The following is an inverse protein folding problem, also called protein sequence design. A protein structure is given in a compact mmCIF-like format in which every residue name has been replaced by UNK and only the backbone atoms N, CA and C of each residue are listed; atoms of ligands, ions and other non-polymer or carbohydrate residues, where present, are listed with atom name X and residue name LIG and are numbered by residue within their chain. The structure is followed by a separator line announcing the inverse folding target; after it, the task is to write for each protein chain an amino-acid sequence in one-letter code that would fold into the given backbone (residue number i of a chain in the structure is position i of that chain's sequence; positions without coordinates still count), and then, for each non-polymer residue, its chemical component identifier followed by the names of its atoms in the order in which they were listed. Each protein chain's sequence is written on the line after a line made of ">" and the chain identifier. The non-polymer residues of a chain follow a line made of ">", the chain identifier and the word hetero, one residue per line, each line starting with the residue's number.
data_IF_589817374163
#
_entry.id   IF_589817374163
#
_cell.length_a   1.000
_cell.length_b   1.000
_cell.length_c   1.000
_cell.angle_alpha   90.00
_cell.angle_beta   90.00
_cell.angle_gamma   90.00
#
_symmetry.space_group_name_H-M   'P 1'
#
loop_
_entity.id
_entity.type
_entity.pdbx_description
1 polymer ?
#
# COMPACT_ATOMS: atom_id res chain seq x y z
N UNK A 1 -8.37 14.80 -5.10
CA UNK A 1 -6.98 14.86 -5.05
C UNK A 1 -6.15 13.59 -5.92
N UNK A 2 -5.40 14.11 -6.84
CA UNK A 2 -4.68 13.07 -7.78
C UNK A 2 -3.81 12.61 -7.65
N UNK A 3 -3.45 11.50 -6.98
CA UNK A 3 -2.68 10.64 -6.78
C UNK A 3 -1.56 10.18 -8.06
N UNK A 4 -0.16 10.76 -7.84
CA UNK A 4 0.88 11.34 -9.07
C UNK A 4 1.28 9.81 -9.15
N UNK A 5 0.70 8.37 -9.26
CA UNK A 5 1.38 7.80 -9.35
C UNK A 5 2.64 7.13 -10.58
N UNK A 6 3.26 8.06 -11.15
CA UNK A 6 4.45 8.38 -12.09
C UNK A 6 5.11 8.56 -10.80
N UNK A 7 4.68 9.05 -9.67
CA UNK A 7 6.32 9.51 -8.83
C UNK A 7 6.78 8.51 -8.34
N UNK A 8 8.56 8.74 -8.62
CA UNK A 8 9.81 7.85 -8.13
C UNK A 8 9.49 7.35 -6.72
N UNK A 9 8.53 8.20 -5.92
CA UNK A 9 8.38 7.41 -4.48
C UNK A 9 7.44 6.43 -4.18
N UNK A 10 6.98 6.16 -5.08
CA UNK A 10 5.64 5.30 -4.74
C UNK A 10 6.26 3.54 -5.50
N UNK A 11 7.42 3.55 -5.91
CA UNK A 11 8.19 2.37 -5.88
C UNK A 11 8.17 1.27 -6.88
N UNK A 12 7.45 1.78 -7.98
CA UNK A 12 6.98 1.00 -9.21
C UNK A 12 5.36 0.08 -8.96
N UNK A 13 5.13 -0.07 -7.57
CA UNK A 13 4.53 -1.41 -6.65
C UNK A 13 2.93 -0.89 -7.64
N UNK A 14 2.61 0.34 -7.99
CA UNK A 14 1.75 0.65 -9.01
C UNK A 14 1.33 0.13 -10.09
N UNK A 15 2.70 -0.45 -11.01
CA UNK A 15 3.12 -1.09 -12.24
C UNK A 15 3.24 -2.53 -12.33
N UNK A 16 2.91 -2.75 -11.11
CA UNK A 16 3.00 -4.58 -11.15
C UNK A 16 1.84 -4.75 -11.57
N UNK A 17 1.75 -6.38 -11.19
CA UNK A 17 0.23 -7.39 -11.68
C UNK A 17 -0.46 -7.27 -10.15
N UNK A 18 -0.22 -6.83 -8.85
CA UNK A 18 -0.79 -6.23 -7.65
C UNK A 18 -1.33 -4.64 -7.98
N UNK A 19 -0.67 -4.08 -8.84
CA UNK A 19 -0.84 -2.43 -8.82
C UNK A 19 -2.17 -1.71 -8.95
N UNK A 20 -3.38 -2.24 -9.12
CA UNK A 20 -4.75 -2.02 -8.80
C UNK A 20 -5.40 -2.12 -7.57
N UNK A 21 -5.22 -3.57 -6.84
CA UNK A 21 -4.82 -3.16 -5.38
C UNK A 21 -4.25 -2.50 -4.43
N UNK A 22 -2.66 -2.05 -5.00
CA UNK A 22 -2.18 -1.33 -4.43
C UNK A 22 -2.66 0.15 -4.91
N UNK A 23 -3.02 0.66 -5.83
CA UNK A 23 -3.70 1.81 -6.02
C UNK A 23 -4.88 2.33 -5.33
N UNK A 24 -5.77 1.57 -4.93
CA UNK A 24 -7.19 1.21 -4.75
C UNK A 24 -6.69 1.17 -2.93
N UNK A 25 -5.82 0.59 -2.48
CA UNK A 25 -5.75 1.08 -0.87
C UNK A 25 -5.06 2.20 -0.24
N UNK A 26 -3.75 2.76 -1.42
CA UNK A 26 -3.28 4.02 -1.04
C UNK A 26 -3.68 4.86 -1.39
N UNK A 27 -4.61 5.02 -2.37
CA UNK A 27 -5.78 6.21 -2.26
C UNK A 27 -6.75 6.19 -1.36
N UNK A 28 -7.45 5.01 -0.61
CA UNK A 28 -8.19 5.15 0.44
C UNK A 28 -7.51 5.60 1.59
N UNK A 29 -6.02 5.13 1.93
CA UNK A 29 -5.36 5.73 2.36
C UNK A 29 -5.06 7.33 2.60
N UNK A 30 -4.34 7.83 1.58
CA UNK A 30 -4.99 9.43 1.28
C UNK A 30 -5.82 10.19 1.21
N UNK A 31 -7.31 9.47 1.13
CA UNK A 31 -8.24 9.96 1.81
C UNK A 31 -9.02 9.94 3.10
N UNK A 32 -8.70 8.49 3.61
CA UNK A 32 -8.86 8.48 4.72
C UNK A 32 -8.26 9.47 6.23
N UNK A 33 -9.54 10.16 6.41
CA UNK A 33 -9.45 11.14 7.75
C UNK A 33 -9.99 10.78 9.14
N UNK A 34 -10.19 8.68 8.89
CA UNK A 34 -9.75 8.45 10.03
C UNK A 34 -8.82 8.55 10.79
N UNK A 35 -8.79 8.50 12.56
CA UNK A 35 -7.42 8.17 13.54
C UNK A 35 -7.04 6.77 13.80
N UNK A 36 -6.44 6.24 13.85
CA UNK A 36 -5.12 6.38 12.45
C UNK A 36 -5.68 6.35 11.16
N UNK A 37 -5.00 6.68 10.58
CA UNK A 37 -4.92 7.00 9.12
C UNK A 37 -5.56 5.56 8.16
N UNK A 38 -6.30 5.19 7.41
CA UNK A 38 -6.18 3.98 6.77
C UNK A 38 -6.79 3.45 7.74
N UNK A 39 -7.61 3.22 8.60
CA UNK A 39 -7.75 2.01 9.71
C UNK A 39 -9.60 1.71 8.85
N UNK A 40 -9.99 2.40 8.40
CA UNK A 40 -11.09 2.06 7.41
C UNK A 40 -10.82 1.53 6.00
N UNK A 41 -9.49 1.43 5.75
CA UNK A 41 -9.06 0.90 5.04
C UNK A 41 -8.52 -0.48 4.54
N UNK A 42 -7.89 -1.27 5.79
CA UNK A 42 -7.29 -2.36 6.27
C UNK A 42 -7.84 -3.49 5.40
N UNK A 43 -9.05 -3.65 5.14
CA UNK A 43 -9.21 -4.79 3.94
C UNK A 43 -8.61 -4.75 2.49
N UNK A 44 -8.88 -3.21 2.14
CA UNK A 44 -7.50 -2.79 0.59
C UNK A 44 -6.44 -3.44 0.94
N UNK A 45 -5.44 -3.04 1.73
CA UNK A 45 -4.89 -3.41 2.04
C UNK A 45 -4.49 -5.36 2.77
N UNK A 46 -5.35 -6.26 3.29
CA UNK A 46 -5.19 -6.99 2.99
C UNK A 46 -5.42 -7.81 1.95
N UNK A 47 -6.17 -7.46 0.81
CA UNK A 47 -5.86 -7.44 -0.48
C UNK A 47 -4.61 -7.55 -1.60
N UNK A 48 -4.18 -6.83 -1.52
CA UNK A 48 -2.66 -6.66 -1.58
C UNK A 48 -1.75 -7.27 -1.50
N UNK A 49 -1.97 -7.50 0.13
CA UNK A 49 -0.52 -8.50 1.10
C UNK A 49 -1.24 -9.78 0.38
N UNK A 50 -2.22 -9.94 -0.37
CA UNK A 50 -2.93 -11.55 -0.42
C UNK A 50 -2.17 -11.75 -1.94
N UNK A 51 -2.10 -10.09 -3.01
CA UNK A 51 -1.46 -10.49 -3.93
C UNK A 51 -0.08 -10.38 -3.87
N UNK A 52 0.76 -9.90 -3.31
CA UNK A 52 1.84 -10.37 -3.04
C UNK A 52 2.34 -11.81 -2.71
N UNK A 53 1.39 -12.20 -1.99
CA UNK A 53 1.91 -14.04 -1.34
C UNK A 53 1.63 -14.69 -2.83
N UNK A 54 1.16 -13.87 -3.51
CA UNK A 54 0.83 -14.73 -4.72
C UNK A 54 1.64 -14.62 -6.10
N UNK A 55 2.59 -13.62 -5.87
CA UNK A 55 3.68 -13.02 -6.72
C UNK A 55 4.79 -12.74 -6.08
N UNK A 56 5.57 -13.49 -5.10
CA UNK A 56 6.84 -14.08 -4.35
C UNK A 56 7.79 -13.51 -5.43
N UNK A 57 8.01 -13.86 -6.92
CA UNK A 57 9.31 -13.55 -7.82
C UNK A 57 9.19 -12.16 -7.88
N UNK A 58 8.23 -11.18 -7.87
CA UNK A 58 8.01 -9.93 -8.47
C UNK A 58 8.30 -8.98 -6.91
N UNK A 59 7.75 -9.16 -5.93
CA UNK A 59 7.47 -8.58 -4.94
C UNK A 59 8.42 -8.93 -3.45
N UNK A 60 9.24 -10.14 -3.85
CA UNK A 60 10.29 -10.54 -3.26
C UNK A 60 9.64 -11.69 -1.39
N UNK A 61 10.23 -12.50 -1.18
CA UNK A 61 10.15 -13.09 0.08
C UNK A 61 10.39 -11.61 1.07
N UNK A 62 10.13 -10.50 0.86
CA UNK A 62 10.42 -9.43 2.08
C UNK A 62 8.52 -8.93 2.15
N UNK A 63 7.62 -9.59 1.22
CA UNK A 63 6.49 -9.00 1.34
C UNK A 63 5.56 -9.21 2.38
N UNK A 64 6.33 -9.59 3.42
CA UNK A 64 6.24 -9.09 4.95
C UNK A 64 6.98 -7.93 5.11
N UNK A 65 6.34 -6.83 4.57
CA UNK A 65 6.01 -5.44 4.70
C UNK A 65 5.12 -5.65 6.47
N UNK A 66 5.70 -5.72 7.47
CA UNK A 66 4.80 -5.74 8.50
C UNK A 66 4.04 -4.44 8.16
N UNK A 67 2.19 -4.46 8.06
CA UNK A 67 1.09 -3.96 7.64
C UNK A 67 1.48 -3.01 9.02
N UNK A 68 2.00 -3.24 10.18
CA UNK A 68 2.67 -2.51 11.13
C UNK A 68 3.53 -1.08 10.58
N UNK A 69 4.69 -0.98 9.50
CA UNK A 69 5.77 0.07 8.72
C UNK A 69 4.48 0.80 8.29
N UNK A 70 3.37 0.71 7.47
CA UNK A 70 2.41 1.10 6.91
C UNK A 70 1.67 1.85 7.35
N UNK A 71 1.16 1.58 8.36
CA UNK A 71 -0.22 2.24 9.51
C UNK A 71 0.50 2.27 10.75
N UNK A 72 1.50 2.39 10.79
CA UNK A 72 2.28 3.53 12.00
C UNK A 72 2.78 4.76 11.67
N UNK A 73 2.49 5.48 12.43
CA UNK A 73 2.45 6.93 11.93
C UNK A 73 4.34 6.89 12.19
N UNK A 74 4.85 6.92 11.02
CA UNK A 74 6.08 7.52 10.91
C UNK A 74 6.59 8.98 11.37
N UNK A 75 7.12 9.22 12.41
CA UNK A 75 7.59 10.19 12.75
C UNK A 75 8.36 10.87 11.81
N UNK A 76 8.04 11.73 11.02
CA UNK A 76 8.65 12.64 10.11
C UNK A 76 9.64 13.38 10.75
N UNK A 77 11.12 13.35 10.39
CA UNK A 77 12.00 13.92 10.62
C UNK A 77 11.93 15.43 9.94
#
# INVERSE_FOLDING_TARGET
>A
GEINWDCPCLGGMADGPCGDEFKAAFSCFVYSEAEPKGIDCVDKFRGMQECFRRHPDIYGDGASLPLSLCVLPRPRP
#
